data_IF_786182829160
#
_entry.id   IF_786182829160
#
_cell.length_a   1.000
_cell.length_b   1.000
_cell.length_c   1.000
_cell.angle_alpha   90.00
_cell.angle_beta   90.00
_cell.angle_gamma   90.00
#
_symmetry.space_group_name_H-M   'P 1'
#
loop_
_entity.id
_entity.type
_entity.pdbx_description
1 polymer ?
#
# COMPACT_ATOMS: atom_id res chain seq x y z
N UNK A 1 -18.65 -6.38 -15.38
CA UNK A 1 -18.37 -4.66 -15.19
C UNK A 1 -19.64 -4.84 -15.99
N UNK A 2 -20.55 -3.06 -15.26
CA UNK A 2 -21.77 -3.03 -15.86
C UNK A 2 -21.33 -1.97 -17.30
N UNK A 3 -22.10 -2.42 -18.67
CA UNK A 3 -21.66 -1.57 -19.70
C UNK A 3 -21.71 -0.11 -19.90
N UNK A 4 -22.43 -0.12 -18.73
CA UNK A 4 -22.95 1.40 -18.40
C UNK A 4 -21.53 2.23 -17.56
N UNK A 5 -20.97 1.90 -16.82
CA UNK A 5 -20.23 2.50 -16.00
C UNK A 5 -18.88 2.83 -17.17
N UNK A 6 -18.83 1.76 -18.18
CA UNK A 6 -17.50 2.23 -18.95
C UNK A 6 -18.04 3.18 -20.38
N UNK A 7 -19.52 3.14 -20.75
CA UNK A 7 -19.44 4.07 -21.18
C UNK A 7 -19.51 5.72 -20.11
N UNK A 8 -20.55 5.47 -19.35
CA UNK A 8 -20.63 6.74 -18.47
C UNK A 8 -19.14 7.48 -17.90
N UNK A 9 -17.81 6.41 -17.91
CA UNK A 9 -16.65 7.14 -17.63
C UNK A 9 -16.04 7.86 -18.78
N UNK A 10 -16.07 6.66 -20.13
CA UNK A 10 -15.51 7.37 -21.42
C UNK A 10 -16.34 8.53 -21.54
N UNK A 11 -17.35 8.94 -22.00
CA UNK A 11 -18.41 9.91 -22.07
C UNK A 11 -17.78 11.33 -21.17
N UNK A 12 -17.86 10.84 -20.03
CA UNK A 12 -16.69 11.93 -19.00
C UNK A 12 -15.85 12.29 -18.94
N UNK A 13 -14.86 11.31 -19.59
CA UNK A 13 -13.18 11.35 -20.29
C UNK A 13 -12.67 12.61 -20.98
N UNK A 14 -14.18 12.50 -22.21
CA UNK A 14 -13.84 12.72 -23.38
C UNK A 14 -14.25 14.31 -23.40
N UNK A 15 -15.42 14.65 -22.94
CA UNK A 15 -16.16 15.73 -22.34
C UNK A 15 -15.46 16.54 -21.56
N UNK A 16 -14.18 16.00 -20.86
CA UNK A 16 -13.36 16.80 -20.00
C UNK A 16 -12.01 17.13 -20.90
N UNK A 17 -11.30 16.16 -22.00
CA UNK A 17 -10.42 16.18 -23.20
C UNK A 17 -9.56 15.17 -22.13
N UNK A 18 -9.64 14.30 -21.66
CA UNK A 18 -8.64 13.56 -20.66
C UNK A 18 -8.50 12.27 -22.54
N UNK A 19 -7.00 11.71 -22.05
CA UNK A 19 -6.92 10.08 -22.32
C UNK A 19 -7.14 9.08 -21.19
N UNK A 20 -6.66 8.07 -21.25
CA UNK A 20 -6.59 7.18 -20.66
C UNK A 20 -5.04 6.19 -20.99
N UNK A 21 -4.30 6.21 -20.33
CA UNK A 21 -3.15 5.15 -20.42
C UNK A 21 -3.61 3.84 -19.31
N UNK A 22 -3.84 2.92 -20.14
CA UNK A 22 -4.27 1.90 -19.62
C UNK A 22 -3.07 1.09 -18.68
N UNK A 23 -3.68 0.73 -17.71
CA UNK A 23 -2.57 0.23 -16.68
C UNK A 23 -3.28 -1.31 -16.74
N UNK A 24 -2.17 -2.16 -16.33
CA UNK A 24 -3.01 -4.29 -15.56
C UNK A 24 -4.03 -3.76 -14.65
N UNK A 25 -5.15 -4.47 -15.37
CA UNK A 25 -6.10 -4.91 -14.84
C UNK A 25 -5.93 -5.95 -13.54
N UNK A 26 -5.04 -5.70 -12.51
CA UNK A 26 -4.84 -6.63 -11.04
C UNK A 26 -5.07 -5.31 -10.03
N UNK A 27 -4.67 -6.12 -8.85
CA UNK A 27 -4.45 -5.28 -7.34
C UNK A 27 -3.74 -4.43 -7.33
N UNK A 28 -2.89 -4.07 -8.26
CA UNK A 28 -1.98 -2.82 -8.02
C UNK A 28 -2.17 -1.64 -9.08
N UNK A 29 -3.76 -2.15 -9.90
CA UNK A 29 -4.15 -0.98 -10.90
C UNK A 29 -4.09 0.46 -10.09
N UNK A 30 -4.26 0.83 -9.05
CA UNK A 30 -4.13 1.90 -7.68
C UNK A 30 -2.61 2.63 -8.17
N UNK A 31 -2.01 1.75 -7.66
CA UNK A 31 -0.35 2.27 -7.56
C UNK A 31 0.52 2.64 -8.26
N UNK A 32 0.29 1.35 -9.71
CA UNK A 32 0.79 1.36 -11.29
C UNK A 32 -0.02 3.12 -11.56
N UNK A 33 -1.26 3.39 -11.85
CA UNK A 33 -1.26 4.50 -11.93
C UNK A 33 -1.08 6.23 -11.17
N UNK A 34 -0.71 5.32 -10.67
CA UNK A 34 0.01 6.67 -9.44
C UNK A 34 1.19 6.74 -10.06
N UNK A 35 1.97 5.44 -10.17
CA UNK A 35 3.58 5.60 -10.49
C UNK A 35 3.18 6.16 -11.85
N UNK A 36 2.57 6.06 -13.18
CA UNK A 36 2.26 6.52 -14.50
C UNK A 36 2.95 8.09 -13.76
N UNK A 37 1.50 8.35 -13.14
CA UNK A 37 1.36 9.96 -13.36
C UNK A 37 2.52 10.60 -12.52
N UNK A 38 3.20 10.02 -11.24
CA UNK A 38 5.06 10.17 -10.90
C UNK A 38 5.73 10.40 -11.43
N UNK A 39 5.67 9.54 -12.17
CA UNK A 39 7.00 9.12 -12.66
C UNK A 39 6.77 8.54 -14.25
N UNK A 40 5.99 8.53 -14.77
CA UNK A 40 5.84 8.33 -16.43
C UNK A 40 6.19 6.77 -16.48
N UNK A 41 5.91 6.23 -15.52
CA UNK A 41 5.90 4.45 -15.74
C UNK A 41 5.28 3.88 -14.77
N UNK A 42 4.44 2.69 -15.27
CA UNK A 42 3.20 2.23 -14.36
C UNK A 42 4.34 0.64 -13.54
N UNK A 43 5.57 0.08 -13.94
CA UNK A 43 6.08 -0.40 -13.40
C UNK A 43 6.73 0.02 -12.05
N UNK A 44 6.95 1.04 -11.71
CA UNK A 44 7.20 1.88 -10.73
C UNK A 44 6.22 1.19 -9.50
N UNK A 45 4.89 1.17 -9.87
CA UNK A 45 4.27 0.42 -8.65
C UNK A 45 4.31 -0.28 -7.19
N UNK A 46 5.48 -0.92 -7.29
CA UNK A 46 6.43 -1.30 -5.65
C UNK A 46 6.58 -0.29 -5.01
N UNK A 47 7.28 0.61 -5.89
CA UNK A 47 8.13 1.70 -5.01
C UNK A 47 7.18 2.76 -4.24
N UNK A 48 6.42 2.75 -5.35
CA UNK A 48 5.13 3.93 -5.22
C UNK A 48 4.03 2.83 -3.64
N UNK A 49 3.78 1.95 -4.05
CA UNK A 49 3.30 0.98 -2.81
C UNK A 49 4.21 1.54 -1.51
N UNK A 50 5.24 1.00 -1.82
CA UNK A 50 6.51 0.68 -0.38
C UNK A 50 6.25 2.05 0.20
N UNK A 51 6.39 3.41 -0.88
CA UNK A 51 6.61 4.93 0.34
C UNK A 51 4.97 4.98 0.60
N UNK A 52 3.91 4.46 -0.01
CA UNK A 52 2.44 4.85 0.66
C UNK A 52 2.18 3.99 1.51
N UNK A 53 3.01 2.91 2.38
CA UNK A 53 2.94 2.17 3.00
C UNK A 53 3.23 2.60 4.41
N UNK A 54 5.17 3.07 3.63
CA UNK A 54 5.73 4.29 4.97
C UNK A 54 5.06 5.30 5.71
N UNK A 55 4.00 5.68 4.82
CA UNK A 55 3.89 7.09 5.17
C UNK A 55 2.66 6.15 6.16
N UNK A 56 1.69 5.61 5.87
CA UNK A 56 0.29 5.14 6.63
C UNK A 56 1.26 4.34 8.21
N UNK A 57 2.31 3.67 8.27
CA UNK A 57 3.05 3.93 9.22
C UNK A 57 3.65 4.79 9.94
N UNK A 58 3.62 5.79 9.63
CA UNK A 58 4.56 6.81 10.07
C UNK A 58 3.42 7.64 10.93
N UNK A 59 2.14 8.00 10.51
CA UNK A 59 1.08 8.80 11.14
C UNK A 59 -0.16 7.81 11.24
N UNK A 60 0.01 6.75 11.64
CA UNK A 60 -1.07 5.98 11.99
C UNK A 60 -2.70 6.82 12.94
N UNK A 61 -2.53 6.85 13.51
CA UNK A 61 -3.44 7.76 13.73
C UNK A 61 -4.59 8.64 13.36
N UNK A 62 -3.63 9.71 11.96
CA UNK A 62 -4.40 10.36 10.99
C UNK A 62 -5.23 8.99 10.06
N UNK A 63 -4.82 8.60 9.65
CA UNK A 63 -5.55 7.48 8.27
C UNK A 63 -6.25 6.48 9.11
N UNK A 64 -6.39 6.00 10.54
CA UNK A 64 -7.13 5.42 11.51
C UNK A 64 -8.27 5.90 11.37
N UNK A 65 -8.40 7.39 11.43
CA UNK A 65 -9.34 7.72 11.59
C UNK A 65 -10.14 8.47 10.44
N UNK A 66 -9.92 7.81 9.28
CA UNK A 66 -10.19 8.51 8.01
C UNK A 66 -10.99 7.10 7.56
N UNK A 67 -10.11 5.83 8.12
CA UNK A 67 -11.20 4.45 8.04
C UNK A 67 -12.19 4.39 8.82
N UNK A 68 -12.07 4.53 9.80
CA UNK A 68 -13.58 4.91 11.57
C UNK A 68 -14.56 5.82 10.82
N UNK A 69 -14.18 6.84 9.91
CA UNK A 69 -15.12 8.09 9.54
C UNK A 69 -15.90 7.48 8.24
N UNK A 70 -14.89 6.86 7.39
CA UNK A 70 -15.35 6.61 6.05
C UNK A 70 -16.78 5.64 6.14
N UNK A 71 -17.79 6.63 5.79
CA UNK A 71 -19.13 5.99 5.27
C UNK A 71 -19.60 4.67 4.50
N UNK A 72 -18.22 4.90 3.67
CA UNK A 72 -18.54 3.44 3.13
C UNK A 72 -17.45 2.36 3.40
N UNK A 73 -17.29 2.21 5.32
CA UNK A 73 -16.52 0.68 5.51
C UNK A 73 -16.98 -0.34 5.19
N UNK A 74 -16.52 -0.74 4.36
CA UNK A 74 -16.95 -2.60 4.03
C UNK A 74 -16.37 -3.24 5.15
N UNK A 75 -16.87 -4.33 4.74
CA UNK A 75 -17.15 -5.59 5.35
C UNK A 75 -15.06 -6.21 5.44
N UNK A 76 -14.81 -6.12 4.41
CA UNK A 76 -13.65 -6.41 4.11
C UNK A 76 -12.18 -5.52 4.54
N UNK A 77 -12.49 -4.32 5.47
CA UNK A 77 -11.46 -3.61 6.02
C UNK A 77 -11.27 -3.50 6.87
N UNK A 78 -9.92 -4.01 7.51
CA UNK A 78 -9.43 -5.16 8.83
C UNK A 78 -10.54 -3.90 10.45
N UNK A 79 -10.46 -4.68 11.34
CA UNK A 79 -10.47 -3.69 12.43
C UNK A 79 -9.43 -3.24 12.93
N UNK A 80 -8.27 -3.73 13.03
CA UNK A 80 -7.08 -2.94 13.17
C UNK A 80 -6.26 -2.88 12.32
N UNK A 81 -6.11 -1.21 12.72
CA UNK A 81 -5.13 -0.29 11.89
C UNK A 81 -3.58 -0.90 11.40
N UNK A 82 -2.90 -2.01 12.12
CA UNK A 82 -1.84 -3.10 11.65
C UNK A 82 -1.86 -3.75 10.89
N UNK A 83 -3.23 -4.13 10.74
CA UNK A 83 -3.59 -5.63 10.52
C UNK A 83 -3.89 -5.09 8.76
N UNK A 84 -4.48 -3.92 8.91
CA UNK A 84 -4.80 -3.21 7.28
C UNK A 84 -3.61 -2.58 6.68
N UNK A 85 -2.28 -2.22 7.46
CA UNK A 85 -1.17 -1.76 6.75
C UNK A 85 -0.50 -3.08 6.57
N UNK A 86 -0.59 -4.23 7.30
CA UNK A 86 0.16 -5.33 6.60
C UNK A 86 -0.57 -5.66 5.43
N UNK A 87 -1.64 -5.76 5.45
CA UNK A 87 -2.30 -6.82 3.87
C UNK A 87 -1.93 -5.48 2.71
N UNK A 88 -1.92 -4.22 3.37
CA UNK A 88 -1.43 -3.37 2.25
C UNK A 88 0.20 -3.54 1.67
N UNK A 89 0.91 -3.85 2.43
CA UNK A 89 2.12 -3.85 1.80
C UNK A 89 2.37 -5.43 0.96
N UNK A 90 0.69 -5.71 0.63
CA UNK A 90 1.54 -7.55 0.07
C UNK A 90 1.23 -7.13 -1.61
N UNK A 91 1.89 -7.46 -2.17
CA UNK A 91 2.15 -7.18 -3.40
C UNK A 91 0.25 -7.28 -4.32
N UNK A 92 -0.19 -7.30 -4.75
CA UNK A 92 -1.79 -6.89 -5.65
C UNK A 92 -2.80 -6.50 -4.61
N UNK A 93 -2.41 -6.42 -3.18
CA UNK A 93 -3.57 -5.90 -2.13
C UNK A 93 -4.01 -4.24 -3.02
N UNK A 94 -5.62 -4.61 -2.76
CA UNK A 94 -6.13 -3.56 -3.59
C UNK A 94 -5.98 -2.11 -2.61
N UNK A 95 -5.38 -0.95 -3.68
CA UNK A 95 -5.84 -0.09 -2.59
C UNK A 95 -7.17 0.45 -2.29
N UNK A 96 -7.26 1.90 -1.53
CA UNK A 96 -8.43 2.39 -1.25
C UNK A 96 -8.29 3.98 -1.09
N UNK A 97 -9.60 4.18 -1.28
CA UNK A 97 -9.45 5.91 -0.51
C UNK A 97 -8.17 6.69 0.23
N UNK A 98 -7.74 5.06 0.90
CA UNK A 98 -7.20 6.09 2.60
C UNK A 98 -5.25 5.85 2.11
N UNK A 99 -5.25 5.33 0.93
CA UNK A 99 -3.84 4.40 0.30
C UNK A 99 -3.89 5.90 -0.93
N UNK A 100 -4.99 6.51 -1.25
CA UNK A 100 -4.77 7.85 -2.10
C UNK A 100 -4.84 9.03 -1.21
N UNK A 101 -5.21 9.26 -0.13
CA UNK A 101 -4.59 10.48 1.10
C UNK A 101 -3.34 10.03 1.53
N UNK A 102 -2.78 9.28 1.35
CA UNK A 102 -1.36 8.68 1.96
C UNK A 102 -0.42 9.01 0.73
N UNK A 103 -0.90 8.92 -0.73
CA UNK A 103 -0.35 8.97 -1.73
C UNK A 103 -0.01 10.86 -1.85
N UNK A 104 -1.04 11.50 -2.09
CA UNK A 104 -1.28 12.67 -1.53
C UNK A 104 -0.81 13.58 -0.92
N UNK A 105 -0.36 12.86 0.83
CA UNK A 105 1.03 13.50 1.96
C UNK A 105 1.93 13.27 1.69
N UNK A 106 2.49 11.90 0.49
CA UNK A 106 3.68 11.26 0.96
C UNK A 106 4.44 12.22 -0.83
N UNK A 107 3.70 12.39 -1.37
CA UNK A 107 4.25 12.84 -3.02
C UNK A 107 4.09 14.62 -2.89
N UNK A 108 3.31 14.93 -1.81
CA UNK A 108 2.72 16.59 -1.91
C UNK A 108 2.16 16.70 -3.25
N UNK A 109 1.18 16.12 -3.48
CA UNK A 109 0.52 16.09 -4.66
C UNK A 109 -0.87 16.49 -4.71
N UNK A 110 -1.91 17.43 -5.42
CA UNK A 110 -3.29 16.86 -5.43
C UNK A 110 -3.59 15.65 -6.60
N UNK A 111 -4.99 14.91 -5.72
CA UNK A 111 -5.08 13.85 -6.21
C UNK A 111 -7.02 14.12 -7.19
N UNK A 112 -6.89 14.19 -8.44
CA UNK A 112 -8.14 14.46 -9.19
C UNK A 112 -8.59 13.04 -9.85
N UNK A 113 -9.60 12.51 -9.37
CA UNK A 113 -9.98 11.05 -9.19
C UNK A 113 -11.79 11.38 -10.77
N UNK A 114 -11.92 11.19 -11.64
CA UNK A 114 -12.75 10.85 -12.69
C UNK A 114 -13.23 9.67 -12.54
N UNK A 115 -14.20 9.45 -11.70
CA UNK A 115 -15.47 8.17 -11.50
C UNK A 115 -16.56 7.60 -12.71
N UNK A 116 -16.49 6.74 -12.78
CA UNK A 116 -17.87 6.29 -13.39
C UNK A 116 -19.37 6.05 -12.87
N UNK A 117 -19.46 6.61 -11.22
CA UNK A 117 -20.39 6.73 -10.33
C UNK A 117 -21.38 7.69 -10.84
N UNK A 118 -23.21 7.03 -10.77
CA UNK A 118 -23.86 7.97 -11.56
C UNK A 118 -23.82 9.43 -10.42
N UNK A 119 -23.73 9.35 -9.22
CA UNK A 119 -23.84 10.69 -8.19
C UNK A 119 -22.71 11.62 -7.36
N UNK A 120 -21.41 10.75 -7.71
CA UNK A 120 -19.81 11.46 -7.94
C UNK A 120 -19.33 11.19 -9.18
N UNK A 121 -19.30 12.25 -9.63
CA UNK A 121 -18.34 12.33 -11.31
C UNK A 121 -16.69 12.43 -10.95
N UNK A 122 -16.71 12.83 -9.96
CA UNK A 122 -15.11 12.89 -9.50
C UNK A 122 -15.04 13.23 -8.11
N UNK A 123 -13.72 13.07 -7.32
CA UNK A 123 -13.50 12.90 -6.78
C UNK A 123 -12.16 13.99 -6.32
N UNK A 124 -11.78 15.01 -5.40
CA UNK A 124 -10.29 15.56 -4.93
C UNK A 124 -10.03 15.03 -3.69
N UNK A 125 -8.49 14.65 -4.13
CA UNK A 125 -7.86 14.59 -2.70
C UNK A 125 -6.48 15.60 -2.29
N UNK A 126 -7.06 16.39 -1.68
CA UNK A 126 -5.76 16.91 -0.94
C UNK A 126 -4.62 16.33 0.41
N UNK A 127 -3.22 17.15 -0.17
CA UNK A 127 -2.46 16.58 1.04
C UNK A 127 -2.33 17.42 1.91
N UNK A 128 -2.63 16.98 3.46
CA UNK A 128 -3.22 16.84 4.85
C UNK A 128 -2.69 18.47 4.96
N UNK A 129 -1.34 18.78 4.50
CA UNK A 129 -0.35 20.29 4.41
C UNK A 129 -1.44 21.19 3.98
N UNK A 130 -2.48 20.95 2.87
CA UNK A 130 -3.05 21.78 1.95
C UNK A 130 -1.92 22.53 1.00
N UNK A 131 -0.61 22.18 1.05
CA UNK A 131 0.35 22.82 -0.02
C UNK A 131 0.34 21.25 -1.43
N UNK A 132 0.72 21.47 -2.48
CA UNK A 132 0.87 20.46 -3.44
C UNK A 132 1.80 21.36 -4.25
N UNK A 133 2.47 20.70 -4.93
CA UNK A 133 3.73 20.98 -6.03
C UNK A 133 2.98 20.66 -7.21
N UNK A 134 1.82 19.73 -7.73
CA UNK A 134 1.76 19.55 -8.60
C UNK A 134 -0.24 18.72 -8.52
N UNK A 135 -0.68 18.89 -9.76
CA UNK A 135 -1.99 17.94 -10.02
C UNK A 135 -1.61 16.73 -10.51
N UNK A 136 -2.29 15.62 -9.96
CA UNK A 136 -2.15 14.01 -10.83
C UNK A 136 -3.53 13.87 -10.98
N UNK A 137 -4.00 13.25 -12.31
CA UNK A 137 -5.23 12.70 -12.57
C UNK A 137 -5.22 11.14 -12.59
N UNK A 138 -6.57 10.78 -12.20
CA UNK A 138 -6.56 9.38 -12.39
C UNK A 138 -8.22 8.70 -12.80
N UNK A 139 -8.40 7.94 -13.59
CA UNK A 139 -9.91 7.34 -13.67
C UNK A 139 -10.03 6.15 -12.92
N UNK A 140 -11.15 6.38 -12.17
CA UNK A 140 -12.06 5.23 -11.60
C UNK A 140 -13.41 4.58 -12.40
N UNK A 141 -12.97 3.43 -12.70
CA UNK A 141 -13.98 2.46 -13.38
C UNK A 141 -14.58 1.78 -12.17
N UNK A 142 -16.18 1.59 -11.83
CA UNK A 142 -16.90 0.94 -10.82
C UNK A 142 -15.90 0.80 -9.72
N UNK A 143 -15.23 1.16 -8.89
CA UNK A 143 -14.75 1.43 -7.67
C UNK A 143 -13.66 0.37 -7.84
N UNK A 144 -13.31 -0.37 -8.80
CA UNK A 144 -12.53 -1.81 -8.75
C UNK A 144 -11.82 -1.81 -9.91
N UNK A 145 -11.04 -0.58 -10.70
CA UNK A 145 -9.61 0.07 -11.34
C UNK A 145 -9.68 1.13 -11.36
N UNK A 146 -8.21 1.75 -11.73
CA UNK A 146 -7.79 2.63 -11.85
C UNK A 146 -7.07 3.36 -13.10
N UNK A 147 -6.88 4.20 -14.01
CA UNK A 147 -6.24 4.01 -15.03
C UNK A 147 -5.62 5.72 -14.64
N UNK A 148 -4.39 5.94 -15.04
CA UNK A 148 -3.48 7.09 -15.20
C UNK A 148 -4.75 7.81 -16.47
N UNK A 149 -4.46 9.21 -16.10
CA UNK A 149 -5.29 9.93 -17.51
C UNK A 149 -4.18 11.27 -17.74
N UNK A 150 -4.50 11.65 -18.75
CA UNK A 150 -3.82 13.18 -19.30
C UNK A 150 -5.01 14.02 -20.15
N UNK A 151 -4.54 15.28 -19.65
CA UNK A 151 -5.33 16.40 -20.85
C UNK A 151 -4.59 16.24 -21.97
N UNK A 152 -5.71 16.05 -23.06
CA UNK A 152 -5.03 16.05 -24.53
C UNK A 152 -4.47 17.63 -24.66
N UNK A 153 -4.72 18.63 -24.10
CA UNK A 153 -4.38 19.53 -24.92
C UNK A 153 -3.18 20.45 -23.87
N UNK A 154 -1.81 19.57 -23.78
CA UNK A 154 -1.10 20.82 -22.77
C UNK A 154 -0.71 20.49 -21.52
N UNK A 155 -0.33 20.00 -20.55
CA UNK A 155 -0.17 19.95 -19.23
C UNK A 155 1.31 19.92 -19.26
N UNK A 156 2.23 20.22 -18.51
CA UNK A 156 3.04 20.05 -18.14
C UNK A 156 3.05 18.58 -16.93
N UNK A 157 3.17 18.16 -16.73
CA UNK A 157 3.27 16.88 -15.51
C UNK A 157 4.96 16.56 -15.93
N UNK A 158 5.46 17.66 -15.10
CA UNK A 158 7.05 17.33 -14.61
C UNK A 158 7.52 16.00 -14.12
N UNK A 159 7.84 14.99 -14.34
CA UNK A 159 8.11 13.80 -13.69
C UNK A 159 8.96 14.17 -12.23
N UNK A 160 8.54 13.82 -10.89
CA UNK A 160 9.26 13.58 -9.97
C UNK A 160 10.39 12.82 -10.06
N UNK A 161 11.67 13.24 -9.21
CA UNK A 161 13.09 12.39 -9.59
C UNK A 161 12.64 11.84 -8.21
N UNK A 162 13.37 10.31 -8.83
CA UNK A 162 13.09 9.37 -7.29
C UNK A 162 14.29 9.81 -6.62
N UNK A 163 14.02 10.11 -5.21
CA UNK A 163 15.26 10.31 -4.59
C UNK A 163 15.77 9.10 -3.55
N UNK A 164 17.20 8.67 -4.62
CA UNK A 164 18.28 7.99 -3.94
C UNK A 164 19.24 8.22 -3.43
N UNK A 165 19.73 8.04 -2.21
CA UNK A 165 21.03 8.35 -2.17
C UNK A 165 21.92 7.38 -2.12
N UNK A 166 22.90 7.69 -3.50
CA UNK A 166 24.18 6.69 -3.31
C UNK A 166 25.14 7.71 -3.91
N UNK A 167 25.65 8.03 -2.73
CA UNK A 167 27.40 8.35 -3.02
C UNK A 167 27.84 7.17 -3.15
N UNK A 168 28.89 7.69 -4.78
CA UNK A 168 29.83 7.05 -4.73
C UNK A 168 31.02 8.12 -6.18
N UNK A 169 32.00 8.10 -5.82
CA UNK A 169 32.97 9.23 -6.12
C UNK A 169 33.07 9.44 -7.59
N UNK A 170 33.47 10.33 -8.20
CA UNK A 170 34.21 10.44 -9.40
C UNK A 170 35.98 10.29 -9.21
N UNK A 171 36.36 8.83 -10.00
CA UNK A 171 37.44 9.24 -10.45
C UNK A 171 37.68 9.30 -11.93
N UNK A 172 38.66 10.55 -12.03
CA UNK A 172 39.15 10.85 -13.82
C UNK A 172 40.48 10.58 -13.67
N UNK A 173 40.99 9.63 -14.78
CA UNK A 173 42.28 9.52 -15.19
C UNK A 173 42.61 9.92 -16.68
N UNK A 174 42.87 10.76 -17.57
CA UNK A 174 43.16 11.14 -18.67
C UNK A 174 44.88 11.15 -19.11
N UNK A 175 45.66 10.37 -19.59
CA UNK A 175 46.98 10.32 -20.28
C UNK A 175 47.58 9.30 -20.78
N UNK A 176 47.18 9.46 -22.31
CA UNK A 176 48.20 9.59 -23.01
C UNK A 176 49.31 8.13 -23.91
N UNK A 177 49.06 8.13 -25.26
CA UNK A 177 49.67 6.84 -25.54
C UNK A 177 51.30 7.40 -25.92
N UNK A 178 52.25 6.81 -25.71
CA UNK A 178 53.74 6.53 -26.53
C UNK A 178 54.25 5.12 -26.86
N UNK A 179 54.65 5.00 -27.67
CA UNK A 179 54.75 4.07 -28.56
C UNK A 179 56.34 3.50 -28.16
N UNK A 180 56.88 2.34 -28.62
CA UNK A 180 57.86 1.82 -28.72
C UNK A 180 58.16 -0.20 -28.15
N UNK A 181 58.06 -0.95 -29.19
CA UNK A 181 59.36 -1.47 -29.91
C UNK A 181 60.40 -1.79 -28.57
N UNK A 182 60.33 -3.23 -28.25
CA UNK A 182 61.21 -3.99 -29.14
C UNK A 182 61.07 -5.37 -28.64
N UNK A 183 61.03 -6.37 -30.03
CA UNK A 183 61.95 -7.63 -29.52
C UNK A 183 61.65 -8.63 -28.37
N UNK A 184 60.85 -9.55 -29.28
CA UNK A 184 61.54 -11.68 -29.32
C UNK A 184 61.74 -12.18 -27.81
N UNK A 185 60.93 -13.85 -27.84
CA UNK A 185 61.65 -14.12 -27.70
C UNK A 185 61.81 -14.89 -26.43
N UNK A 186 61.03 -15.85 -25.89
CA UNK A 186 61.23 -17.61 -25.66
C UNK A 186 60.38 -18.28 -25.38
N UNK A 187 59.89 -19.44 -25.93
CA UNK A 187 59.50 -20.70 -25.52
C UNK A 187 59.74 -20.87 -24.04
N UNK A 188 59.19 -21.37 -23.64
CA UNK A 188 59.16 -23.10 -22.75
C UNK A 188 58.11 -23.46 -21.62
N UNK A 189 56.39 -23.64 -22.22
CA UNK A 189 56.61 -25.34 -22.15
C UNK A 189 56.77 -25.97 -20.47
N UNK A 190 56.05 -27.01 -20.39
CA UNK A 190 55.79 -28.15 -19.40
C UNK A 190 55.14 -27.90 -18.24
N UNK A 191 54.54 -28.37 -17.04
CA UNK A 191 53.30 -29.80 -17.49
C UNK A 191 53.01 -30.44 -16.71
N UNK A 192 51.61 -30.80 -16.25
CA UNK A 192 50.87 -31.90 -15.25
C UNK A 192 50.63 -31.37 -14.33
N UNK A 193 49.24 -31.39 -13.99
CA UNK A 193 48.50 -32.83 -13.34
C UNK A 193 49.06 -33.03 -11.40
N UNK A 194 48.23 -33.00 -10.42
CA UNK A 194 46.59 -33.27 -10.89
C UNK A 194 46.19 -33.12 -9.09
N UNK A 195 45.19 -33.52 -9.16
CA UNK A 195 44.40 -34.46 -7.72
C UNK A 195 45.05 -34.24 -6.14
N UNK A 196 44.90 -33.98 -5.83
CA UNK A 196 43.56 -34.54 -4.60
C UNK A 196 42.91 -33.64 -3.11
N UNK A 197 41.42 -33.35 -2.90
CA UNK A 197 40.78 -34.54 -2.08
C UNK A 197 41.00 -34.24 -0.82
N UNK A 198 40.31 -34.05 0.33
CA UNK A 198 39.97 -34.68 1.90
C UNK A 198 39.09 -33.81 2.07
N UNK A 199 37.67 -33.76 2.49
CA UNK A 199 37.33 -34.51 3.08
C UNK A 199 37.19 -33.62 4.69
N UNK A 200 36.23 -33.24 5.35
CA UNK A 200 35.87 -33.64 6.67
C UNK A 200 34.51 -32.94 7.30
N UNK A 201 33.95 -33.72 7.67
CA UNK A 201 32.64 -33.71 8.00
C UNK A 201 32.77 -33.65 10.04
N UNK A 202 32.04 -33.00 10.37
CA UNK A 202 31.61 -32.97 11.74
C UNK A 202 30.24 -32.37 12.15
N UNK A 203 29.20 -32.86 12.14
CA UNK A 203 27.88 -33.38 13.25
C UNK A 203 28.37 -33.00 14.17
N UNK A 204 27.58 -32.33 15.51
CA UNK A 204 27.14 -32.99 16.64
C UNK A 204 26.35 -32.36 17.18
N UNK A 205 24.79 -33.05 17.92
CA UNK A 205 23.94 -32.32 18.56
C UNK A 205 24.13 -32.37 19.53
N UNK A 206 23.76 -31.60 20.70
CA UNK A 206 22.84 -32.26 22.36
C UNK A 206 21.87 -30.72 22.71
N UNK A 207 20.88 -30.58 22.67
CA UNK A 207 19.90 -30.65 23.70
C UNK A 207 19.99 -30.67 25.13
N UNK A 208 19.37 -29.74 25.69
CA UNK A 208 18.46 -29.76 26.99
C UNK A 208 18.07 -28.18 27.61
N UNK A 209 17.14 -28.15 27.36
CA UNK A 209 15.85 -28.15 28.26
C UNK A 209 15.92 -27.52 29.17
N UNK A 210 15.09 -26.62 29.47
CA UNK A 210 14.60 -26.34 31.50
C UNK A 210 12.87 -25.98 31.56
N UNK A 211 12.48 -26.89 31.54
CA UNK A 211 11.08 -26.56 31.89
C UNK A 211 10.88 -25.58 33.95
N UNK A 212 9.69 -25.08 33.60
CA UNK A 212 9.29 -24.77 35.31
C UNK A 212 7.73 -24.73 35.33
N UNK A 213 6.96 -25.67 34.89
CA UNK A 213 5.97 -25.79 35.66
C UNK A 213 5.88 -25.39 37.13
N UNK A 214 5.17 -24.24 37.97
CA UNK A 214 4.91 -24.66 39.14
C UNK A 214 3.01 -24.40 39.14
N UNK A 215 2.45 -25.43 39.93
CA UNK A 215 1.18 -25.49 40.33
C UNK A 215 0.85 -25.55 41.48
N UNK A 216 -0.41 -24.98 41.92
CA UNK A 216 -0.87 -25.59 43.56
C UNK A 216 -0.65 -24.70 44.10
N UNK A 217 -1.89 -24.37 45.13
CA UNK A 217 -2.68 -24.22 45.57
C UNK A 217 -3.72 -23.74 46.38
N UNK A 218 -5.21 -23.78 46.65
CA UNK A 218 -4.98 -23.55 48.33
C UNK A 218 -6.13 -22.14 47.86
N UNK A 219 -8.06 -22.72 47.35
CA UNK A 219 -8.61 -22.57 48.50
C UNK A 219 -9.85 -21.34 49.57
N UNK A 220 -10.79 -21.28 49.00
CA UNK A 220 -11.59 -20.93 49.70
C UNK A 220 -11.63 -19.30 50.45
N UNK A 221 -12.97 -18.48 49.51
CA UNK A 221 -13.64 -17.63 50.51
C UNK A 221 -14.83 -17.21 49.87
N UNK A 222 -15.43 -16.71 50.52
CA UNK A 222 -17.49 -16.39 50.80
C UNK A 222 -17.69 -15.52 50.23
N UNK A 223 -18.95 -15.48 49.76
CA UNK A 223 -20.16 -14.45 49.35
C UNK A 223 -19.74 -12.92 49.75
N UNK A 224 -20.13 -12.09 48.94
CA UNK A 224 -21.08 -11.31 48.89
C UNK A 224 -21.18 -10.12 47.05
N UNK A 225 -21.75 -10.21 46.47
CA UNK A 225 -22.70 -9.10 45.97
C UNK A 225 -23.79 -9.56 45.23
N UNK A 226 -24.81 -8.97 45.15
CA UNK A 226 -26.34 -9.00 44.63
C UNK A 226 -26.33 -7.98 43.57
N UNK A 227 -26.94 -7.74 42.50
CA UNK A 227 -27.97 -6.43 42.14
C UNK A 227 -27.19 -5.38 40.88
N UNK A 228 -27.59 -5.76 39.96
CA UNK A 228 -28.47 -4.85 39.01
C UNK A 228 -29.20 -5.00 37.51
N UNK A 229 -29.24 -6.39 37.49
CA UNK A 229 -30.29 -6.90 36.44
C UNK A 229 -31.93 -7.32 36.85
N UNK A 230 -32.22 -7.21 37.79
CA UNK A 230 -33.71 -7.10 38.13
C UNK A 230 -34.80 -5.68 37.69
N UNK A 231 -33.96 -4.85 37.38
CA UNK A 231 -35.05 -3.62 36.55
C UNK A 231 -35.77 -3.27 35.33
N UNK A 232 -35.01 -4.16 34.31
CA UNK A 232 -35.37 -4.09 32.84
C UNK A 232 -37.06 -5.19 32.61
N UNK A 233 -37.00 -6.19 33.26
CA UNK A 233 -37.79 -7.32 33.48
C UNK A 233 -39.22 -7.08 34.13
N UNK A 234 -39.36 -5.76 34.61
CA UNK A 234 -40.90 -5.31 35.16
C UNK A 234 -41.63 -4.29 34.87
N UNK A 235 -41.17 -3.42 33.66
CA UNK A 235 -41.79 -2.40 32.94
C UNK A 235 -41.87 -3.24 31.49
N UNK A 236 -41.71 -4.56 31.15
CA UNK A 236 -42.85 -4.97 29.99
C UNK A 236 -44.50 -5.71 30.53
N UNK A 237 -44.33 -5.96 31.65
CA UNK A 237 -45.89 -6.49 31.78
C UNK A 237 -46.73 -5.58 32.49
N UNK A 238 -46.93 -4.42 31.99
CA UNK A 238 -47.96 -3.58 32.63
C UNK A 238 -48.35 -2.63 31.58
N UNK A 239 -48.36 -3.04 30.64
CA UNK A 239 -48.46 -2.12 28.80
C UNK A 239 -49.74 -3.04 28.08
N UNK A 240 -49.68 -4.32 28.43
CA UNK A 240 -50.63 -5.36 27.73
C UNK A 240 -52.00 -5.72 28.69
N UNK A 241 -52.19 -5.10 29.74
CA UNK A 241 -53.07 -4.93 30.33
C UNK A 241 -53.97 -3.70 30.35
N UNK A 242 -53.76 -2.92 29.89
CA UNK A 242 -54.31 -1.56 29.84
C UNK A 242 -54.92 -1.48 28.86
N UNK A 243 -54.87 -1.86 27.36
CA UNK A 243 -56.19 -2.18 26.34
C UNK A 243 -57.12 -2.87 26.24
N UNK A 244 -57.79 -3.30 27.47
CA UNK A 244 -58.90 -4.44 27.13
C UNK A 244 -59.98 -3.51 28.02
N UNK A 245 -60.45 -2.16 28.19
CA UNK A 245 -61.06 -2.05 29.55
C UNK A 245 -61.63 -0.77 28.98
N UNK A 246 -61.69 -0.28 27.71
CA UNK A 246 -62.09 0.55 26.84
C UNK A 246 -63.02 0.17 25.96
N UNK A 247 -64.14 -0.82 26.70
CA UNK A 247 -65.68 -1.03 25.83
C UNK A 247 -66.82 -0.99 27.17
#
# INVERSE_FOLDING_TARGET
MSTDHKKRLQARLEWEGYSETKVKGDGNCQFSALADQLFNSSDLHEKVREQIVKQLKYNPKSYKALIETSKKRTKNVPRDFSEYVKNMSRNGEWGDEVTLQAAADTFEVKIQVVTSFKEDASMEILPKSQNFKSVIYLSNLAGVHYNSIRLEAGSDTTPMELQGKSKKEKEKDKTENDKDKDTNEKKIENKDESENKTETENEIKDESENKNEIKDENDKDSDKNNDKDNEKKKKKNIKDKNNKKKK
#
